data_IF_433085482702
#
_entry.id   IF_433085482702
#
_cell.length_a   1.000
_cell.length_b   1.000
_cell.length_c   1.000
_cell.angle_alpha   90.00
_cell.angle_beta   90.00
_cell.angle_gamma   90.00
#
_symmetry.space_group_name_H-M   'P 1'
#
loop_
_entity.id
_entity.type
_entity.pdbx_description
1 polymer ?
#
# COMPACT_ATOMS: atom_id res chain seq x y z
N UNK A 1 37.57 -25.10 -27.64
CA UNK A 1 38.04 -25.12 -26.57
C UNK A 1 37.41 -25.38 -25.61
N UNK A 2 36.13 -24.35 -25.30
CA UNK A 2 35.06 -24.85 -24.27
C UNK A 2 34.02 -25.95 -24.69
N UNK A 3 33.75 -26.54 -25.44
CA UNK A 3 32.80 -28.23 -25.23
C UNK A 3 33.90 -29.27 -25.18
N UNK A 4 35.39 -28.72 -24.84
CA UNK A 4 36.24 -29.68 -24.15
C UNK A 4 36.35 -29.95 -22.59
N UNK A 5 35.86 -28.60 -22.08
CA UNK A 5 36.04 -28.49 -20.78
C UNK A 5 34.49 -28.65 -19.60
N UNK A 6 33.84 -28.19 -20.61
CA UNK A 6 32.38 -28.10 -20.31
C UNK A 6 31.48 -29.68 -20.28
N UNK A 7 31.13 -30.16 -19.10
CA UNK A 7 29.89 -31.48 -18.75
C UNK A 7 28.92 -31.16 -20.00
N UNK A 8 29.02 -32.10 -20.53
CA UNK A 8 27.39 -32.06 -21.97
C UNK A 8 26.27 -32.71 -20.86
N UNK A 9 25.52 -31.69 -21.17
CA UNK A 9 24.10 -31.72 -20.31
C UNK A 9 23.22 -33.03 -21.06
N UNK A 10 23.18 -32.67 -22.20
CA UNK A 10 22.15 -33.84 -22.72
C UNK A 10 22.99 -34.04 -24.47
N UNK A 11 22.62 -35.06 -25.16
CA UNK A 11 23.01 -35.65 -25.98
C UNK A 11 22.29 -35.68 -27.60
N UNK A 12 21.16 -34.84 -27.30
CA UNK A 12 19.82 -34.49 -27.92
C UNK A 12 20.89 -33.19 -28.63
N UNK A 13 19.83 -32.99 -30.02
CA UNK A 13 20.02 -31.11 -30.47
C UNK A 13 19.30 -30.23 -30.07
N UNK A 14 19.43 -29.48 -29.82
CA UNK A 14 20.71 -29.15 -29.73
C UNK A 14 21.42 -29.36 -27.97
N UNK A 15 22.94 -29.67 -28.17
CA UNK A 15 23.37 -30.07 -27.79
C UNK A 15 23.62 -28.81 -26.12
N UNK A 16 23.60 -29.13 -25.06
CA UNK A 16 23.53 -28.66 -24.11
C UNK A 16 24.78 -28.76 -22.77
N UNK A 17 25.39 -27.60 -22.82
CA UNK A 17 26.93 -27.86 -22.28
C UNK A 17 26.79 -26.82 -21.07
N UNK A 18 27.14 -27.68 -19.25
CA UNK A 18 27.19 -27.17 -18.31
C UNK A 18 28.23 -25.99 -17.98
N UNK A 19 27.96 -25.21 -17.97
CA UNK A 19 29.05 -23.97 -17.32
C UNK A 19 29.33 -24.34 -15.99
N UNK A 20 30.84 -24.58 -16.32
CA UNK A 20 31.59 -24.86 -14.44
C UNK A 20 31.58 -23.48 -14.01
N UNK A 21 31.07 -23.13 -13.36
CA UNK A 21 30.66 -21.83 -12.79
C UNK A 21 31.71 -22.03 -11.36
N UNK A 22 32.63 -21.02 -10.98
CA UNK A 22 33.37 -20.70 -9.58
C UNK A 22 32.62 -19.55 -9.07
N UNK A 23 32.53 -20.00 -7.97
CA UNK A 23 31.96 -19.41 -6.96
C UNK A 23 33.43 -18.32 -5.79
N UNK A 24 32.76 -17.19 -6.25
CA UNK A 24 33.34 -16.14 -5.73
C UNK A 24 33.18 -15.60 -4.60
N UNK A 25 34.00 -13.94 -3.85
CA UNK A 25 32.93 -13.58 -3.08
C UNK A 25 31.63 -13.12 -3.09
N UNK A 26 30.73 -13.28 -2.18
CA UNK A 26 29.67 -13.22 -1.87
C UNK A 26 29.92 -12.84 -0.27
N UNK A 27 28.75 -11.84 -0.15
CA UNK A 27 28.18 -11.85 1.31
C UNK A 27 26.99 -13.06 1.40
N UNK A 28 26.42 -12.55 3.09
CA UNK A 28 25.11 -12.90 3.25
C UNK A 28 23.93 -12.38 2.42
N UNK A 29 24.36 -11.13 1.50
CA UNK A 29 23.24 -10.40 0.78
C UNK A 29 23.05 -11.18 -0.83
N UNK A 30 24.28 -10.87 -1.31
CA UNK A 30 24.05 -11.47 -2.85
C UNK A 30 25.27 -12.57 -2.69
N UNK A 31 25.52 -13.07 -4.27
CA UNK A 31 26.48 -14.22 -4.57
C UNK A 31 26.85 -13.82 -5.38
N UNK A 32 28.59 -14.18 -6.05
CA UNK A 32 28.99 -13.98 -7.69
C UNK A 32 29.54 -15.44 -7.75
N UNK A 33 29.08 -15.91 -8.88
CA UNK A 33 30.06 -16.51 -9.85
C UNK A 33 30.40 -16.12 -11.15
N UNK A 34 31.82 -16.60 -11.42
CA UNK A 34 32.24 -16.19 -12.38
C UNK A 34 32.77 -17.46 -13.57
N UNK A 35 32.43 -17.52 -14.44
CA UNK A 35 33.12 -18.64 -15.79
C UNK A 35 33.92 -18.07 -16.87
N UNK A 36 34.70 -18.51 -17.17
CA UNK A 36 36.12 -18.33 -17.86
C UNK A 36 37.47 -17.56 -17.34
N UNK A 37 38.17 -17.42 -17.42
CA UNK A 37 39.46 -16.92 -17.45
C UNK A 37 39.18 -15.22 -17.16
N UNK A 38 40.06 -14.48 -16.29
CA UNK A 38 40.07 -12.56 -16.78
C UNK A 38 39.83 -12.60 -18.00
N UNK A 39 39.01 -11.74 -18.39
CA UNK A 39 39.04 -11.29 -19.85
C UNK A 39 39.26 -9.68 -20.30
N UNK A 40 39.94 -9.19 -20.70
CA UNK A 40 39.85 -7.28 -20.95
C UNK A 40 38.99 -6.78 -22.09
N UNK A 41 38.32 -7.63 -22.65
CA UNK A 41 37.06 -7.41 -23.44
C UNK A 41 36.28 -6.87 -22.35
N UNK A 42 35.43 -5.64 -23.11
CA UNK A 42 34.34 -4.68 -22.79
C UNK A 42 33.33 -5.38 -21.56
N UNK A 43 32.52 -5.08 -20.29
CA UNK A 43 32.06 -5.84 -20.01
C UNK A 43 30.57 -5.07 -20.22
N UNK A 44 29.36 -6.44 -20.58
CA UNK A 44 28.30 -6.22 -20.53
C UNK A 44 27.10 -6.06 -19.14
N UNK A 45 26.94 -5.24 -18.50
CA UNK A 45 26.02 -5.78 -16.78
C UNK A 45 24.56 -5.50 -17.11
N UNK A 46 23.69 -6.34 -17.05
CA UNK A 46 22.23 -6.58 -17.17
C UNK A 46 21.56 -6.94 -16.10
N UNK A 47 20.78 -6.20 -15.40
CA UNK A 47 20.12 -6.72 -14.21
C UNK A 47 18.35 -7.39 -14.69
N UNK A 48 18.08 -8.43 -14.15
CA UNK A 48 17.12 -9.00 -14.17
C UNK A 48 16.00 -9.33 -13.19
N UNK A 49 14.30 -8.55 -13.61
CA UNK A 49 13.41 -8.10 -12.60
C UNK A 49 12.05 -8.79 -13.08
N UNK A 50 11.41 -9.79 -12.20
CA UNK A 50 10.27 -10.43 -12.90
C UNK A 50 9.81 -11.40 -11.89
N UNK A 51 8.74 -12.17 -11.64
CA UNK A 51 8.18 -13.46 -10.87
C UNK A 51 8.85 -14.81 -11.27
N UNK A 52 9.41 -16.26 -10.79
CA UNK A 52 10.12 -17.41 -10.66
C UNK A 52 9.08 -17.70 -11.95
N UNK A 53 9.06 -18.35 -12.94
CA UNK A 53 8.36 -19.09 -13.57
C UNK A 53 8.11 -17.55 -15.08
N UNK A 54 8.45 -16.71 -14.95
CA UNK A 54 8.72 -15.96 -15.71
C UNK A 54 10.60 -15.74 -16.58
N UNK A 55 10.28 -15.07 -17.69
CA UNK A 55 11.53 -15.16 -18.82
C UNK A 55 12.85 -14.99 -18.02
N UNK A 56 13.02 -14.27 -16.80
CA UNK A 56 14.49 -14.43 -15.81
C UNK A 56 15.07 -16.18 -16.28
N UNK A 57 14.25 -17.12 -16.31
CA UNK A 57 14.85 -18.52 -16.65
C UNK A 57 15.40 -18.81 -18.30
N UNK A 58 14.76 -18.00 -19.13
CA UNK A 58 15.43 -17.95 -20.46
C UNK A 58 16.58 -17.40 -20.91
N UNK A 59 16.09 -15.97 -20.38
CA UNK A 59 17.88 -15.74 -20.35
C UNK A 59 18.78 -15.65 -19.56
N UNK A 60 18.46 -16.90 -18.25
CA UNK A 60 19.26 -17.82 -17.35
C UNK A 60 19.95 -18.76 -19.17
N UNK A 61 21.36 -18.79 -19.08
CA UNK A 61 21.76 -19.38 -20.21
C UNK A 61 21.58 -20.87 -19.63
N UNK A 62 20.56 -21.55 -20.25
CA UNK A 62 20.18 -22.75 -20.42
C UNK A 62 19.90 -23.27 -19.33
N UNK A 63 18.96 -24.45 -18.86
CA UNK A 63 18.52 -25.56 -17.86
C UNK A 63 19.36 -25.90 -16.68
N UNK A 64 20.50 -25.19 -16.59
CA UNK A 64 21.70 -25.80 -15.81
C UNK A 64 21.57 -24.65 -14.35
N UNK A 65 20.71 -23.60 -14.12
CA UNK A 65 20.79 -22.30 -13.12
C UNK A 65 19.61 -23.42 -12.28
N UNK A 66 18.50 -24.20 -13.28
CA UNK A 66 17.83 -25.09 -12.64
C UNK A 66 18.02 -26.24 -12.20
N UNK A 67 18.90 -26.74 -12.49
CA UNK A 67 19.22 -27.82 -11.85
C UNK A 67 20.12 -27.61 -10.56
N UNK A 68 20.32 -26.79 -9.98
CA UNK A 68 21.13 -26.10 -8.90
C UNK A 68 19.97 -26.01 -7.60
N UNK A 69 18.69 -25.72 -8.16
CA UNK A 69 17.69 -25.62 -7.62
C UNK A 69 16.62 -26.92 -7.34
N UNK A 70 16.86 -28.16 -8.23
CA UNK A 70 16.36 -29.25 -7.68
C UNK A 70 17.18 -29.92 -6.26
N UNK A 71 18.62 -29.69 -6.25
CA UNK A 71 19.47 -30.50 -5.22
C UNK A 71 19.44 -29.40 -3.79
N UNK A 72 18.65 -28.46 -3.59
CA UNK A 72 18.55 -27.43 -2.26
C UNK A 72 17.09 -27.21 -2.61
N UNK A 73 16.55 -27.67 -1.36
CA UNK A 73 15.51 -27.21 -1.04
C UNK A 73 15.23 -25.54 -0.41
N UNK A 74 16.16 -24.82 -0.65
CA UNK A 74 16.15 -22.87 -0.65
C UNK A 74 15.85 -22.94 -1.65
N UNK A 75 14.67 -21.92 -2.23
CA UNK A 75 14.54 -21.07 -2.77
C UNK A 75 15.11 -20.22 -2.82
N UNK A 76 16.16 -19.96 -3.75
CA UNK A 76 17.09 -18.90 -3.19
C UNK A 76 16.99 -17.45 -2.93
N UNK A 77 17.12 -16.80 -2.25
CA UNK A 77 16.82 -15.74 -1.15
C UNK A 77 17.62 -14.65 -1.30
N UNK A 78 18.54 -14.78 -1.88
CA UNK A 78 19.39 -14.06 -2.23
C UNK A 78 19.82 -13.19 -3.95
N UNK A 79 20.50 -12.19 -4.56
CA UNK A 79 20.69 -11.73 -5.39
C UNK A 79 21.98 -12.39 -6.03
N UNK A 80 21.66 -12.61 -7.16
CA UNK A 80 23.21 -13.62 -7.55
C UNK A 80 23.37 -13.03 -8.60
N UNK A 81 25.09 -12.66 -9.01
CA UNK A 81 25.90 -12.58 -10.11
C UNK A 81 26.65 -13.27 -10.43
N UNK A 82 26.48 -13.45 -11.97
CA UNK A 82 26.86 -14.58 -12.93
C UNK A 82 28.14 -13.51 -14.12
N UNK A 83 29.22 -13.42 -13.54
CA UNK A 83 30.14 -13.12 -14.11
C UNK A 83 30.64 -14.10 -15.64
N UNK A 84 30.33 -14.10 -16.90
CA UNK A 84 30.50 -14.49 -17.69
C UNK A 84 31.50 -14.04 -18.69
N UNK A 85 33.25 -14.55 -18.19
CA UNK A 85 34.41 -13.90 -19.02
C UNK A 85 34.17 -14.00 -20.97
N UNK A 86 34.48 -13.06 -21.52
CA UNK A 86 34.37 -13.79 -22.98
C UNK A 86 35.52 -14.51 -23.33
N UNK A 87 35.57 -15.54 -23.86
CA UNK A 87 35.97 -16.42 -24.50
C UNK A 87 36.31 -17.10 -25.92
N UNK A 88 37.25 -16.89 -26.18
CA UNK A 88 37.18 -17.45 -27.98
C UNK A 88 36.03 -18.49 -28.97
N UNK A 89 35.90 -17.82 -29.78
CA UNK A 89 34.50 -18.87 -29.99
C UNK A 89 33.00 -18.82 -29.76
N UNK A 90 33.16 -17.51 -28.39
CA UNK A 90 31.90 -17.22 -28.32
C UNK A 90 31.34 -16.30 -29.66
N UNK A 91 29.96 -16.02 -30.06
CA UNK A 91 29.50 -15.15 -30.79
C UNK A 91 29.46 -13.55 -30.26
N UNK A 92 29.29 -13.16 -29.08
CA UNK A 92 29.48 -11.75 -28.39
C UNK A 92 30.69 -11.44 -28.37
N UNK A 93 31.39 -10.18 -28.51
CA UNK A 93 32.57 -9.85 -28.23
C UNK A 93 32.85 -9.15 -27.08
N UNK A 94 31.94 -9.39 -26.03
CA UNK A 94 31.86 -8.65 -24.89
C UNK A 94 32.09 -9.99 -23.64
N UNK A 95 32.51 -9.68 -22.74
CA UNK A 95 32.07 -10.52 -21.69
C UNK A 95 30.96 -10.19 -20.69
N UNK A 96 29.94 -10.92 -20.23
CA UNK A 96 28.44 -10.81 -20.04
C UNK A 96 28.33 -10.93 -18.00
N UNK A 97 27.54 -10.07 -17.78
CA UNK A 97 27.74 -10.09 -16.11
C UNK A 97 26.29 -9.61 -15.79
N UNK A 98 25.68 -10.87 -15.60
CA UNK A 98 24.21 -10.90 -15.31
C UNK A 98 23.56 -10.94 -13.73
N UNK A 99 23.27 -10.18 -13.24
CA UNK A 99 22.45 -9.51 -12.09
C UNK A 99 21.29 -10.36 -12.25
N UNK A 100 20.89 -11.68 -11.51
CA UNK A 100 19.84 -12.37 -11.65
C UNK A 100 19.10 -12.25 -9.85
N UNK A 101 17.88 -11.60 -10.04
CA UNK A 101 17.34 -11.02 -8.58
C UNK A 101 16.28 -11.78 -8.40
N UNK A 102 15.82 -12.44 -7.11
CA UNK A 102 14.90 -13.54 -6.57
C UNK A 102 13.51 -12.80 -6.89
N UNK A 103 12.38 -13.81 -6.96
CA UNK A 103 11.19 -13.10 -7.28
C UNK A 103 10.78 -11.82 -6.63
N UNK A 104 11.03 -10.82 -7.49
CA UNK A 104 10.47 -9.38 -7.33
C UNK A 104 9.12 -9.17 -7.80
N UNK A 105 7.66 -8.25 -6.90
CA UNK A 105 6.92 -8.12 -7.38
C UNK A 105 5.77 -9.44 -7.90
N UNK A 106 6.53 -10.04 -6.70
CA UNK A 106 5.75 -11.68 -6.83
C UNK A 106 4.94 -11.40 -6.08
N UNK A 107 3.51 -12.57 -5.41
CA UNK A 107 2.44 -12.41 -4.02
C UNK A 107 3.38 -13.25 -3.29
N UNK A 108 4.15 -13.10 -3.27
CA UNK A 108 5.30 -13.01 -1.48
C UNK A 108 5.18 -11.71 -1.17
N UNK A 109 4.52 -10.54 -1.49
CA UNK A 109 4.45 -9.46 -0.81
C UNK A 109 5.40 -8.50 -0.82
N UNK A 110 5.19 -7.27 -0.61
CA UNK A 110 5.92 -5.94 -0.33
C UNK A 110 7.10 -6.32 0.83
N UNK A 111 7.09 -7.20 1.81
CA UNK A 111 8.36 -7.37 2.80
C UNK A 111 9.52 -8.37 1.96
N UNK A 112 9.23 -9.13 0.79
CA UNK A 112 10.20 -9.81 -0.14
C UNK A 112 10.95 -8.83 -1.34
N UNK A 113 9.97 -8.02 -1.47
CA UNK A 113 10.83 -6.56 -2.22
C UNK A 113 11.88 -6.11 -1.64
N UNK A 114 11.47 -5.69 -0.40
CA UNK A 114 12.27 -4.79 0.94
C UNK A 114 13.36 -5.84 0.27
N UNK A 115 13.63 -6.45 1.39
CA UNK A 115 14.55 -7.37 1.19
C UNK A 115 15.46 -7.71 -0.08
N UNK A 116 14.61 -7.62 -1.36
CA UNK A 116 15.81 -7.67 -2.86
C UNK A 116 16.32 -6.18 -2.43
N UNK A 117 15.62 -5.77 -2.53
CA UNK A 117 15.93 -4.08 -2.33
C UNK A 117 17.31 -3.56 -1.67
N UNK A 118 17.41 -4.39 -0.65
CA UNK A 118 18.17 -4.47 0.59
C UNK A 118 19.22 -5.08 0.17
N UNK A 119 19.20 -6.35 -0.57
CA UNK A 119 20.39 -6.62 -1.37
C UNK A 119 21.51 -5.84 -2.74
N UNK A 120 20.65 -5.67 -3.17
CA UNK A 120 20.75 -4.54 -3.98
C UNK A 120 21.53 -3.55 -3.70
N UNK A 121 20.90 -3.32 -2.74
CA UNK A 121 21.93 -2.12 -2.24
C UNK A 121 23.03 -2.06 -1.71
N UNK A 122 23.68 -3.24 -0.94
CA UNK A 122 24.93 -3.82 -0.56
C UNK A 122 25.74 -4.50 -1.39
N UNK A 123 25.02 -4.96 -2.90
CA UNK A 123 25.89 -5.25 -4.46
C UNK A 123 26.19 -3.85 -4.76
N UNK A 124 25.60 -2.79 -4.66
CA UNK A 124 25.88 -1.12 -5.54
C UNK A 124 26.97 -0.85 -4.63
N UNK A 125 26.94 -0.71 -3.39
CA UNK A 125 27.84 -0.74 -2.63
C UNK A 125 29.33 -0.94 -2.30
N UNK A 126 29.26 -2.50 -2.23
CA UNK A 126 30.44 -3.37 -1.95
C UNK A 126 31.30 -2.81 -2.94
N UNK A 127 32.81 -2.55 -2.73
CA UNK A 127 34.11 -2.61 -3.78
C UNK A 127 34.12 -3.74 -4.41
N UNK A 128 33.45 -4.94 -4.43
CA UNK A 128 33.82 -5.84 -5.48
C UNK A 128 32.36 -5.95 -6.15
N UNK A 129 31.18 -5.23 -6.00
CA UNK A 129 30.36 -4.76 -6.34
C UNK A 129 29.82 -4.58 -7.82
N UNK A 130 28.91 -4.17 -8.32
CA UNK A 130 28.22 -3.68 -9.36
C UNK A 130 28.69 -1.90 -9.49
N UNK A 131 28.58 -1.00 -10.23
CA UNK A 131 29.04 0.07 -10.30
C UNK A 131 28.25 0.65 -11.80
N UNK A 132 28.04 0.21 -11.86
CA UNK A 132 27.37 0.56 -13.40
C UNK A 132 26.58 -0.40 -14.11
N UNK A 133 25.78 -0.01 -15.07
CA UNK A 133 24.66 -1.12 -16.20
C UNK A 133 24.51 -0.92 -17.25
N UNK A 134 24.32 -1.78 -17.96
CA UNK A 134 23.52 -1.66 -19.24
C UNK A 134 22.56 -1.59 -19.64
N UNK A 135 21.63 -2.54 -19.07
CA UNK A 135 20.57 -2.98 -19.14
C UNK A 135 19.68 -3.57 -17.59
N UNK A 136 18.48 -2.36 -17.28
CA UNK A 136 17.30 -3.03 -16.35
C UNK A 136 16.47 -3.93 -17.38
N UNK A 137 16.44 -4.84 -17.20
CA UNK A 137 15.54 -6.11 -18.03
C UNK A 137 14.12 -5.81 -17.23
N UNK A 138 13.20 -6.40 -17.47
CA UNK A 138 11.89 -6.64 -16.86
C UNK A 138 11.00 -7.10 -17.30
N UNK A 139 10.10 -8.32 -16.67
CA UNK A 139 8.69 -8.89 -17.68
C UNK A 139 7.46 -7.75 -16.89
N UNK A 140 6.48 -8.44 -17.16
CA UNK A 140 5.47 -7.58 -16.83
C UNK A 140 4.79 -8.01 -15.60
N UNK A 141 4.27 -6.87 -14.69
CA UNK A 141 3.66 -7.01 -13.24
C UNK A 141 4.39 -6.12 -12.58
N UNK A 142 6.21 -5.60 -12.57
CA UNK A 142 7.06 -4.93 -11.69
C UNK A 142 7.26 -3.74 -12.28
N UNK A 143 6.71 -2.90 -12.81
CA UNK A 143 7.36 -1.63 -13.61
C UNK A 143 7.80 -0.90 -12.56
N UNK A 144 6.71 -0.12 -12.11
CA UNK A 144 6.26 0.78 -10.96
C UNK A 144 7.59 0.42 -10.10
N UNK A 145 7.35 -0.82 -9.02
CA UNK A 145 8.28 -1.16 -8.46
C UNK A 145 9.59 -1.25 -8.82
N UNK A 146 10.05 -1.94 -10.03
CA UNK A 146 11.77 -1.82 -10.24
C UNK A 146 12.05 -0.51 -10.76
N UNK A 147 11.12 0.93 -11.03
CA UNK A 147 11.41 1.68 -10.93
C UNK A 147 11.74 2.74 -9.45
N UNK A 148 11.19 2.42 -8.68
CA UNK A 148 11.68 3.04 -7.59
C UNK A 148 12.76 2.60 -6.99
N UNK A 149 13.20 1.40 -7.07
CA UNK A 149 14.96 1.13 -7.07
C UNK A 149 15.81 2.16 -7.79
N UNK A 150 15.61 2.61 -9.12
CA UNK A 150 16.63 3.41 -9.89
C UNK A 150 16.83 4.76 -9.76
N UNK A 151 17.50 5.58 -10.22
CA UNK A 151 18.07 6.79 -10.40
C UNK A 151 17.00 7.19 -11.93
N UNK A 152 16.76 8.16 -11.82
CA UNK A 152 15.99 8.88 -13.49
C UNK A 152 16.79 8.70 -14.26
N UNK A 153 18.47 8.69 -14.21
CA UNK A 153 19.13 8.66 -15.66
C UNK A 153 19.38 6.73 -16.28
N UNK A 154 18.91 6.02 -15.57
CA UNK A 154 18.40 4.70 -16.17
C UNK A 154 17.68 4.27 -17.04
N UNK A 155 16.69 5.40 -17.07
CA UNK A 155 15.50 5.30 -17.52
C UNK A 155 15.71 4.66 -19.27
N UNK A 156 16.89 5.30 -19.97
CA UNK A 156 17.03 5.03 -21.05
C UNK A 156 17.86 3.47 -21.20
N UNK A 157 18.00 2.86 -20.62
CA UNK A 157 18.71 1.75 -19.67
C UNK A 157 17.69 0.41 -19.49
N UNK A 158 16.72 0.99 -19.86
CA UNK A 158 14.86 0.04 -19.63
C UNK A 158 15.07 -0.93 -20.87
N UNK A 159 15.09 -2.20 -20.86
CA UNK A 159 14.09 -2.85 -21.65
C UNK A 159 13.31 -3.87 -21.53
N UNK A 160 12.07 -4.22 -22.20
CA UNK A 160 11.18 -4.89 -21.85
C UNK A 160 11.15 -6.35 -22.03
N UNK A 161 11.33 -7.14 -21.45
CA UNK A 161 11.18 -9.01 -21.90
C UNK A 161 9.51 -9.18 -22.11
N UNK A 162 9.32 -9.93 -23.03
CA UNK A 162 7.87 -9.88 -23.36
C UNK A 162 7.59 -11.45 -23.33
N UNK A 163 6.63 -11.99 -22.46
CA UNK A 163 6.73 -13.91 -22.86
C UNK A 163 4.91 -13.37 -23.18
N UNK A 164 4.78 -14.77 -23.87
CA UNK A 164 3.43 -15.29 -24.68
C UNK A 164 2.60 -14.43 -25.59
N UNK A 165 3.31 -13.76 -25.98
CA UNK A 165 2.85 -12.55 -27.13
C UNK A 165 3.38 -12.92 -28.37
N UNK A 166 2.86 -14.33 -28.77
CA UNK A 166 2.99 -14.89 -30.43
C UNK A 166 2.14 -14.31 -31.07
N UNK A 167 1.08 -14.01 -30.75
CA UNK A 167 0.41 -13.91 -31.82
C UNK A 167 -0.18 -12.16 -31.74
N UNK A 168 -0.27 -11.30 -31.09
CA UNK A 168 -0.43 -10.08 -30.88
C UNK A 168 0.48 -9.03 -30.50
N UNK A 169 0.16 -7.78 -30.49
CA UNK A 169 1.11 -6.67 -29.28
C UNK A 169 0.69 -6.88 -27.51
N UNK A 170 1.74 -7.15 -27.51
CA UNK A 170 1.36 -7.35 -26.07
C UNK A 170 0.86 -5.74 -25.18
N UNK A 171 -0.66 -6.78 -24.08
CA UNK A 171 -1.10 -5.59 -23.82
C UNK A 171 0.11 -5.02 -22.57
N UNK A 172 1.42 -5.58 -22.08
CA UNK A 172 2.24 -4.47 -20.68
C UNK A 172 3.06 -3.21 -21.79
N UNK A 173 2.65 -3.58 -23.18
CA UNK A 173 3.57 -2.06 -23.45
C UNK A 173 2.36 -0.93 -23.55
N UNK A 174 0.86 -1.30 -23.41
CA UNK A 174 -0.22 -0.17 -23.34
C UNK A 174 0.45 0.36 -22.16
N UNK A 175 0.42 -0.81 -21.05
CA UNK A 175 0.40 -0.13 -19.04
C UNK A 175 1.86 0.36 -19.22
N UNK A 176 2.91 0.36 -19.95
CA UNK A 176 4.04 1.07 -19.78
C UNK A 176 3.83 2.47 -20.04
N UNK A 177 3.24 2.41 -21.12
CA UNK A 177 2.77 3.55 -21.87
C UNK A 177 1.79 4.97 -21.52
N UNK A 178 1.05 4.17 -20.48
CA UNK A 178 0.10 5.03 -19.46
C UNK A 178 0.83 4.93 -18.39
N UNK A 179 1.85 4.57 -18.15
CA UNK A 179 2.84 4.81 -16.72
C UNK A 179 3.21 6.74 -16.52
N UNK A 180 3.16 6.99 -17.33
CA UNK A 180 4.32 8.29 -17.47
C UNK A 180 5.47 8.56 -17.14
N UNK A 181 6.28 6.95 -17.36
CA UNK A 181 7.55 7.12 -16.92
C UNK A 181 8.96 7.08 -17.73
N UNK A 182 9.71 7.86 -18.02
CA UNK A 182 10.60 7.44 -19.37
C UNK A 182 11.08 6.23 -19.43
N UNK A 183 10.85 6.25 -20.83
CA UNK A 183 11.35 4.43 -20.81
C UNK A 183 11.85 5.04 -22.69
N UNK A 184 12.87 4.27 -23.04
CA UNK A 184 13.46 4.10 -24.40
C UNK A 184 12.45 3.58 -25.59
N UNK A 185 11.75 3.94 -26.86
CA UNK A 185 11.14 3.79 -27.86
C UNK A 185 11.91 3.35 -28.68
N UNK A 186 11.46 2.69 -29.42
CA UNK A 186 11.32 2.15 -31.04
C UNK A 186 10.90 3.24 -31.99
N UNK A 187 11.10 3.23 -33.07
CA UNK A 187 10.79 3.94 -34.35
C UNK A 187 9.37 3.93 -34.48
N UNK A 188 8.67 2.74 -34.16
CA UNK A 188 7.07 2.94 -34.09
C UNK A 188 6.49 3.48 -32.93
N UNK A 189 7.63 3.88 -31.85
CA UNK A 189 6.83 4.80 -30.46
C UNK A 189 6.67 4.15 -29.93
N UNK A 190 6.51 2.97 -29.81
CA UNK A 190 6.71 1.35 -28.94
C UNK A 190 7.63 1.69 -27.88
N UNK A 191 7.49 1.14 -26.62
CA UNK A 191 8.64 0.85 -25.60
C UNK A 191 9.45 -0.18 -26.28
N UNK A 192 11.05 0.13 -25.99
CA UNK A 192 12.20 -1.24 -26.58
C UNK A 192 11.52 -2.48 -25.89
N UNK A 193 11.31 -2.99 -26.59
CA UNK A 193 11.09 -4.68 -26.20
C UNK A 193 11.68 -6.11 -26.92
N UNK A 194 11.64 -7.27 -25.93
CA UNK A 194 12.29 -8.55 -26.98
C UNK A 194 11.50 -9.70 -26.76
N UNK A 195 10.69 -10.41 -27.49
CA UNK A 195 10.06 -11.26 -27.30
C UNK A 195 10.65 -12.87 -26.67
N UNK A 196 10.19 -13.09 -25.96
CA UNK A 196 10.60 -14.15 -25.56
C UNK A 196 9.62 -15.40 -25.58
N UNK A 197 9.88 -16.72 -26.56
CA UNK A 197 9.02 -17.49 -26.45
C UNK A 197 9.61 -18.96 -25.66
N UNK A 198 8.85 -19.55 -24.46
CA UNK A 198 9.89 -20.59 -23.93
C UNK A 198 9.33 -22.14 -24.08
N UNK A 199 8.20 -21.84 -24.74
CA UNK A 199 7.30 -23.09 -25.06
C UNK A 199 8.20 -24.33 -25.87
N UNK A 200 8.95 -24.04 -26.76
CA UNK A 200 10.05 -25.21 -26.78
C UNK A 200 11.22 -25.29 -25.91
N UNK A 201 11.33 -24.53 -24.86
CA UNK A 201 12.50 -25.37 -23.82
C UNK A 201 11.83 -26.72 -22.88
N UNK A 202 10.21 -26.46 -23.28
CA UNK A 202 9.31 -27.50 -22.48
C UNK A 202 8.48 -28.64 -23.34
N UNK A 203 9.21 -27.96 -24.76
CA UNK A 203 8.35 -29.37 -25.50
C UNK A 203 8.97 -30.80 -25.03
N UNK A 204 8.13 -31.59 -25.24
CA UNK A 204 8.80 -33.14 -24.80
C UNK A 204 9.42 -33.69 -26.08
N UNK A 205 10.83 -33.44 -26.40
CA UNK A 205 11.85 -33.74 -27.46
C UNK A 205 12.03 -35.30 -27.41
N UNK A 206 10.98 -36.31 -26.94
CA UNK A 206 10.78 -37.73 -27.26
C UNK A 206 11.72 -37.93 -28.42
N UNK A 207 12.75 -38.35 -28.87
CA UNK A 207 12.88 -39.11 -30.45
C UNK A 207 11.56 -40.07 -30.72
N UNK A 208 11.28 -38.86 -31.57
CA UNK A 208 9.99 -39.44 -32.38
C UNK A 208 10.62 -41.00 -33.60
N UNK A 209 11.16 -42.18 -33.17
CA UNK A 209 11.48 -42.95 -34.06
C UNK A 209 10.20 -44.34 -33.56
N UNK A 210 9.84 -44.07 -32.57
CA UNK A 210 8.86 -45.53 -31.99
C UNK A 210 7.71 -45.68 -31.91
N UNK A 211 6.73 -44.59 -32.41
CA UNK A 211 5.63 -44.69 -32.60
C UNK A 211 5.09 -43.38 -33.15
N UNK A 212 5.06 -43.24 -34.35
CA UNK A 212 4.02 -42.31 -35.44
C UNK A 212 2.74 -42.73 -35.80
N UNK A 213 1.72 -42.29 -35.37
CA UNK A 213 0.34 -42.35 -36.25
C UNK A 213 0.38 -41.36 -37.44
N UNK A 214 -0.24 -41.89 -37.87
CA UNK A 214 -0.10 -40.56 -39.12
C UNK A 214 -1.28 -39.32 -38.80
N UNK A 215 -1.17 -38.88 -37.98
CA UNK A 215 -2.18 -37.76 -37.38
C UNK A 215 -0.73 -37.03 -36.90
N UNK A 216 0.50 -37.44 -36.17
CA UNK A 216 1.07 -37.05 -35.50
C UNK A 216 2.36 -35.88 -36.36
N UNK A 217 2.43 -35.74 -37.85
CA UNK A 217 3.28 -34.18 -38.77
C UNK A 217 3.00 -33.28 -38.26
N UNK A 218 2.42 -32.85 -37.50
CA UNK A 218 1.83 -31.19 -37.32
C UNK A 218 3.01 -30.70 -36.10
N UNK A 219 3.55 -31.64 -35.16
CA UNK A 219 3.59 -31.00 -33.71
C UNK A 219 5.41 -30.35 -33.24
N UNK A 220 6.31 -31.35 -34.55
CA UNK A 220 7.77 -30.89 -34.46
C UNK A 220 8.00 -29.48 -35.18
N UNK A 221 7.38 -28.94 -36.32
CA UNK A 221 7.85 -27.51 -36.49
C UNK A 221 7.55 -26.40 -35.70
N UNK A 222 6.03 -26.50 -34.62
CA UNK A 222 5.85 -25.14 -33.88
C UNK A 222 7.27 -25.39 -32.81
N UNK A 223 7.66 -26.69 -32.01
CA UNK A 223 8.65 -26.25 -31.36
C UNK A 223 10.07 -26.17 -31.63
N UNK A 224 10.47 -25.90 -32.91
CA UNK A 224 11.51 -25.57 -33.83
C UNK A 224 11.34 -23.71 -33.98
N UNK A 225 10.30 -23.37 -34.55
CA UNK A 225 9.50 -22.25 -34.29
C UNK A 225 10.17 -21.54 -33.62
N UNK A 226 9.49 -21.71 -32.33
CA UNK A 226 9.30 -21.14 -31.22
C UNK A 226 10.99 -21.08 -30.67
N UNK A 227 11.69 -22.01 -30.74
CA UNK A 227 13.36 -22.11 -30.48
C UNK A 227 14.00 -21.00 -31.11
N UNK A 228 14.07 -20.95 -32.65
CA UNK A 228 14.47 -20.08 -33.74
C UNK A 228 13.88 -18.68 -33.55
N UNK A 229 12.59 -18.19 -33.09
CA UNK A 229 12.09 -17.39 -32.36
C UNK A 229 13.08 -16.70 -31.63
N UNK A 230 13.04 -17.61 -29.90
CA UNK A 230 13.89 -17.16 -28.75
C UNK A 230 15.22 -16.53 -29.27
N UNK A 231 16.10 -17.66 -29.99
CA UNK A 231 17.27 -17.30 -30.41
C UNK A 231 17.61 -16.20 -31.21
N UNK A 232 16.57 -15.68 -32.16
CA UNK A 232 16.49 -14.42 -32.94
C UNK A 232 16.28 -13.20 -31.90
N UNK A 233 15.17 -13.50 -30.98
CA UNK A 233 15.23 -12.32 -29.46
C UNK A 233 16.87 -11.95 -28.85
N UNK A 234 17.49 -13.65 -28.70
CA UNK A 234 18.46 -13.35 -28.18
C UNK A 234 19.26 -12.58 -28.74
N UNK A 235 19.79 -12.51 -30.39
CA UNK A 235 20.53 -12.08 -31.00
C UNK A 235 20.39 -10.66 -31.38
N UNK A 236 19.09 -10.07 -31.24
CA UNK A 236 18.62 -8.89 -31.33
C UNK A 236 18.57 -8.02 -30.06
N UNK A 237 18.77 -8.93 -28.98
CA UNK A 237 19.15 -8.51 -27.02
C UNK A 237 20.77 -8.15 -27.24
N UNK A 238 21.81 -9.19 -27.48
CA UNK A 238 22.73 -8.69 -27.45
C UNK A 238 23.41 -7.98 -28.22
N UNK A 239 23.15 -7.80 -29.45
CA UNK A 239 22.90 -6.64 -30.30
C UNK A 239 22.57 -5.28 -29.54
N UNK A 240 21.72 -4.90 -29.27
CA UNK A 240 21.46 -3.76 -28.62
C UNK A 240 22.42 -3.53 -27.70
N UNK A 241 22.64 -4.65 -26.63
CA UNK A 241 23.54 -4.01 -25.56
C UNK A 241 25.50 -3.85 -26.10
N UNK A 242 25.29 -3.99 -26.61
CA UNK A 242 26.57 -3.78 -27.39
C UNK A 242 25.96 -2.36 -27.64
N UNK A 243 25.53 -1.40 -28.31
CA UNK A 243 25.28 0.04 -28.38
C UNK A 243 24.56 0.59 -27.38
N UNK A 244 24.43 -0.12 -26.66
CA UNK A 244 24.00 0.93 -25.31
C UNK A 244 25.00 1.87 -24.16
N UNK A 245 24.48 2.87 -24.22
CA UNK A 245 25.74 3.72 -23.05
C UNK A 245 25.42 2.94 -21.63
N UNK A 246 26.48 2.41 -20.87
CA UNK A 246 26.71 2.19 -19.84
C UNK A 246 26.21 3.28 -18.78
N UNK A 247 25.29 3.13 -17.66
CA UNK A 247 24.78 4.55 -16.52
C UNK A 247 26.02 4.12 -15.61
N UNK A 248 25.99 4.91 -14.64
CA UNK A 248 26.91 4.76 -13.49
C UNK A 248 25.67 4.86 -12.24
N UNK A 249 25.86 3.88 -11.04
CA UNK A 249 24.99 3.66 -10.40
C UNK A 249 24.68 4.50 -9.03
N UNK A 250 25.46 5.91 -9.10
CA UNK A 250 25.62 6.92 -8.50
C UNK A 250 24.21 7.21 -8.11
N UNK A 251 23.41 7.44 -8.86
CA UNK A 251 21.95 8.18 -8.84
C UNK A 251 21.30 7.46 -7.78
N UNK A 252 21.07 6.02 -8.47
CA UNK A 252 20.60 4.89 -7.76
C UNK A 252 20.79 4.25 -6.33
N UNK A 253 22.25 4.66 -6.00
CA UNK A 253 22.70 4.47 -4.72
C UNK A 253 22.39 5.70 -3.77
N UNK A 254 22.17 6.86 -4.55
CA UNK A 254 20.98 8.04 -3.54
C UNK A 254 20.15 7.89 -2.95
N UNK A 255 19.14 7.60 -4.09
CA UNK A 255 17.53 7.01 -4.28
C UNK A 255 17.14 6.21 -3.09
N UNK A 256 18.46 4.87 -3.09
CA UNK A 256 17.97 3.74 -1.98
C UNK A 256 18.83 4.22 -0.51
N UNK A 257 19.79 5.19 -0.38
CA UNK A 257 19.65 5.63 0.59
C UNK A 257 18.49 6.50 0.97
N UNK A 258 18.58 7.68 0.70
CA UNK A 258 17.03 8.56 1.10
C UNK A 258 15.79 7.44 0.99
N UNK A 259 15.59 6.99 0.13
CA UNK A 259 14.15 5.68 0.72
C UNK A 259 14.86 5.20 2.03
N UNK A 260 15.94 5.13 2.30
CA UNK A 260 15.97 3.59 3.20
C UNK A 260 15.46 4.83 4.87
N UNK A 261 16.74 6.25 4.41
CA UNK A 261 16.21 7.45 5.77
C UNK A 261 14.85 7.80 5.95
N UNK A 262 14.09 7.62 4.75
CA UNK A 262 12.47 8.00 4.77
C UNK A 262 11.75 6.84 5.52
N UNK A 263 12.09 5.75 5.21
CA UNK A 263 11.34 4.41 5.87
C UNK A 263 11.98 4.17 7.37
N UNK A 264 12.96 4.60 7.90
CA UNK A 264 13.35 4.97 9.31
C UNK A 264 12.59 5.67 9.89
N UNK A 265 12.31 7.27 9.39
CA UNK A 265 11.47 8.57 9.52
C UNK A 265 10.08 8.22 9.86
N UNK A 266 9.38 6.91 9.10
CA UNK A 266 8.13 6.36 8.92
C UNK A 266 8.13 5.50 10.27
N UNK A 267 8.74 4.42 10.12
CA UNK A 267 9.03 3.76 11.22
C UNK A 267 8.76 4.47 12.49
N UNK A 268 9.87 5.47 12.94
CA UNK A 268 10.13 6.34 14.37
C UNK A 268 8.27 7.10 14.75
N UNK A 269 7.96 7.56 13.11
CA UNK A 269 6.55 8.15 13.16
C UNK A 269 5.75 7.53 13.77
N UNK A 270 5.51 6.26 13.16
CA UNK A 270 4.51 5.38 13.53
C UNK A 270 4.75 4.58 14.99
N UNK A 271 5.73 4.63 15.95
CA UNK A 271 5.67 4.34 16.82
C UNK A 271 5.40 5.44 17.98
N UNK A 272 6.14 6.72 17.45
CA UNK A 272 5.61 7.74 18.38
C UNK A 272 4.01 8.08 18.53
N UNK A 273 3.40 7.75 17.39
CA UNK A 273 1.83 7.39 16.67
C UNK A 273 1.30 6.72 17.78
N UNK A 274 2.16 5.52 18.18
CA UNK A 274 1.60 4.54 18.86
C UNK A 274 1.71 5.01 20.59
N UNK A 275 2.43 5.57 20.81
CA UNK A 275 2.83 5.97 22.17
C UNK A 275 1.89 6.96 22.59
N UNK A 276 1.48 7.85 21.91
CA UNK A 276 0.88 9.25 22.04
C UNK A 276 -1.19 8.58 22.02
N UNK A 277 -1.47 7.56 21.27
CA UNK A 277 -2.96 6.91 21.23
C UNK A 277 -2.88 6.20 22.51
N UNK A 278 -1.51 5.71 23.56
CA UNK A 278 -1.85 4.81 24.61
C UNK A 278 -1.75 5.91 25.45
N UNK A 279 -0.97 6.51 25.49
CA UNK A 279 -0.96 8.06 26.54
C UNK A 279 -2.91 8.81 26.63
N UNK A 280 -3.21 8.90 25.09
CA UNK A 280 -5.10 9.19 24.89
C UNK A 280 -5.55 8.29 25.68
N UNK A 281 -5.70 6.74 25.56
CA UNK A 281 -6.25 6.06 26.33
C UNK A 281 -6.30 6.59 27.88
N UNK A 282 -5.04 6.21 28.22
CA UNK A 282 -4.91 6.14 29.65
C UNK A 282 -5.15 7.48 30.35
N UNK A 283 -5.18 8.55 29.69
CA UNK A 283 -6.24 9.87 30.00
C UNK A 283 -7.31 9.65 29.84
N UNK A 284 -8.05 8.90 29.03
CA UNK A 284 -9.95 8.82 28.91
C UNK A 284 -10.52 8.08 30.25
N UNK A 285 -9.30 6.98 30.39
CA UNK A 285 -9.96 6.18 31.68
C UNK A 285 -9.95 6.96 33.00
N UNK A 286 -8.65 7.24 32.98
CA UNK A 286 -8.76 8.53 34.20
C UNK A 286 -9.87 9.57 34.43
N UNK A 287 -10.03 9.67 33.37
CA UNK A 287 -11.02 11.50 33.10
C UNK A 287 -12.75 10.44 33.22
N UNK A 288 -12.99 9.46 32.86
CA UNK A 288 -14.16 8.34 33.24
C UNK A 288 -13.69 8.05 34.38
N UNK A 289 -12.74 7.79 35.25
CA UNK A 289 -13.06 7.82 36.64
C UNK A 289 -13.07 8.38 37.87
N UNK A 290 -12.72 9.51 37.47
CA UNK A 290 -12.91 10.86 38.35
C UNK A 290 -14.28 11.51 37.53
N UNK A 291 -14.69 11.68 36.43
CA UNK A 291 -16.19 11.25 36.79
C UNK A 291 -17.49 10.74 37.38
N UNK A 292 -16.68 9.33 37.46
CA UNK A 292 -17.71 8.24 38.23
C UNK A 292 -17.21 8.51 39.47
N UNK A 293 -15.78 9.09 40.04
CA UNK A 293 -15.66 9.02 41.57
C UNK A 293 -16.72 10.78 41.50
N UNK A 294 -16.64 12.13 41.20
CA UNK A 294 -17.64 13.18 41.13
C UNK A 294 -19.06 12.83 41.58
N UNK A 295 -19.45 12.00 40.46
CA UNK A 295 -20.72 11.28 40.91
C UNK A 295 -21.46 10.51 41.98
N UNK A 296 -20.34 9.94 42.39
CA UNK A 296 -20.62 9.00 43.31
C UNK A 296 -20.23 10.07 44.56
N UNK A 297 -19.71 10.93 44.71
CA UNK A 297 -19.57 11.86 46.01
C UNK A 297 -20.64 12.77 46.06
N UNK A 298 -21.30 13.07 44.93
CA UNK A 298 -22.73 13.81 44.74
C UNK A 298 -23.76 13.20 45.08
N UNK A 299 -23.60 11.84 45.59
CA UNK A 299 -24.66 10.57 45.38
C UNK A 299 -25.59 10.94 46.72
N UNK A 300 -25.08 11.86 47.97
CA UNK A 300 -25.71 12.27 49.06
C UNK A 300 -25.68 14.12 49.25
N UNK A 301 -26.68 13.86 48.58
CA UNK A 301 -27.46 15.39 48.50
C UNK A 301 -28.91 14.87 49.22
N UNK A 302 -29.23 15.40 49.90
CA UNK A 302 -30.49 15.94 50.26
C UNK A 302 -31.04 17.11 49.51
N UNK A 303 -31.30 17.22 48.63
CA UNK A 303 -32.13 18.42 48.27
C UNK A 303 -33.29 18.67 48.53
N UNK A 304 -33.33 19.18 49.96
CA UNK A 304 -34.59 19.79 50.70
C UNK A 304 -35.20 20.22 49.94
N UNK A 305 -36.51 20.55 48.90
CA UNK A 305 -36.96 20.93 48.05
C UNK A 305 -38.41 21.29 48.83
N UNK A 306 -38.21 22.22 49.57
CA UNK A 306 -39.56 23.17 50.39
C UNK A 306 -40.89 23.68 48.95
N UNK A 307 -41.92 22.72 49.14
CA UNK A 307 -42.88 22.95 48.44
C UNK A 307 -43.49 23.68 49.00
N UNK A 308 -44.04 24.76 48.84
CA UNK A 308 -45.33 25.55 49.36
C UNK A 308 -46.56 25.14 48.97
N UNK A 309 -47.71 24.96 49.72
CA UNK A 309 -49.06 24.17 49.75
C UNK A 309 -49.90 25.77 50.06
N UNK A 310 -50.44 26.57 49.20
CA UNK A 310 -51.63 27.24 49.63
C UNK A 310 -52.87 26.64 50.37
N UNK A 311 -52.81 26.81 51.28
CA UNK A 311 -54.55 26.77 52.00
C UNK A 311 -54.75 28.02 51.78
N UNK A 312 -56.65 27.60 52.32
CA UNK A 312 -57.92 28.54 51.30
C UNK A 312 -58.32 29.07 53.06
N UNK A 313 -58.49 30.86 53.12
CA UNK A 313 -58.61 30.84 54.18
C UNK A 313 -60.08 31.61 53.88
N UNK A 314 -61.12 30.84 54.85
CA UNK A 314 -62.74 31.24 54.05
C UNK A 314 -62.94 32.61 54.85
N UNK A 315 -63.87 33.68 54.20
CA UNK A 315 -64.17 35.26 53.93
C UNK A 315 -65.43 35.07 53.39
N UNK A 316 -66.21 34.05 53.68
CA UNK A 316 -67.60 34.32 53.49
C UNK A 316 -68.39 35.00 54.97
N UNK A 317 -69.11 36.30 54.55
CA UNK A 317 -69.94 36.93 55.15
C UNK A 317 -69.12 37.69 55.93
N UNK A 318 -68.13 38.43 55.28
CA UNK A 318 -67.22 40.03 55.33
C UNK A 318 -67.70 40.70 54.56
N UNK A 319 -68.39 40.75 53.46
CA UNK A 319 -69.27 41.52 52.36
C UNK A 319 -67.96 42.17 51.48
N UNK A 320 -66.77 41.38 51.38
CA UNK A 320 -65.61 41.40 50.44
C UNK A 320 -65.05 40.40 50.43
N UNK A 321 -64.46 40.78 48.87
CA UNK A 321 -64.52 39.48 47.80
C UNK A 321 -62.48 40.17 47.68
N UNK A 322 -62.21 38.25 47.71
CA UNK A 322 -60.79 37.80 47.15
C UNK A 322 -60.97 37.70 45.40
N UNK A 323 -59.51 38.51 44.70
CA UNK A 323 -59.37 38.36 43.26
C UNK A 323 -58.86 37.54 42.98
N UNK A 324 -58.92 36.13 43.32
CA UNK A 324 -57.95 35.07 42.46
C UNK A 324 -57.58 34.62 41.17
N UNK A 325 -56.23 34.62 40.90
CA UNK A 325 -55.74 34.35 39.79
C UNK A 325 -55.76 32.64 39.13
N UNK A 326 -56.23 32.23 39.01
CA UNK A 326 -56.61 30.25 38.05
C UNK A 326 -55.05 30.18 37.66
N UNK A 327 -54.59 30.92 36.97
CA UNK A 327 -53.27 30.53 36.73
C UNK A 327 -52.21 30.18 37.83
N UNK A 328 -51.79 31.49 38.76
CA UNK A 328 -51.08 32.07 39.31
C UNK A 328 -51.14 30.72 40.11
N UNK A 329 -52.59 30.66 41.25
CA UNK A 329 -53.25 30.03 42.10
C UNK A 329 -52.73 31.38 43.47
N UNK A 330 -53.25 32.64 43.13
CA UNK A 330 -51.86 33.63 44.06
C UNK A 330 -53.97 34.49 43.91
N UNK A 331 -53.77 34.97 45.55
CA UNK A 331 -54.71 36.48 45.62
C UNK A 331 -54.27 37.68 45.07
N UNK A 332 -54.29 38.02 43.88
CA UNK A 332 -54.27 39.49 43.49
C UNK A 332 -54.19 40.85 44.51
N UNK A 333 -55.98 40.56 45.15
CA UNK A 333 -56.28 41.60 45.76
C UNK A 333 -57.09 41.17 46.86
N UNK A 334 -57.01 42.04 47.75
CA UNK A 334 -58.21 41.36 48.89
C UNK A 334 -58.16 43.11 50.08
N UNK A 335 -59.10 43.46 50.55
CA UNK A 335 -60.39 42.49 49.76
C UNK A 335 -60.98 44.02 48.98
N UNK A 336 -61.81 43.65 47.78
CA UNK A 336 -62.27 43.62 46.26
C UNK A 336 -64.16 43.76 47.29
N UNK A 337 -64.25 45.54 46.61
CA UNK A 337 -66.02 45.23 46.72
C UNK A 337 -66.91 44.82 45.85
N UNK A 338 -66.24 44.23 44.72
CA UNK A 338 -66.81 44.12 43.45
C UNK A 338 -67.48 42.33 43.43
N UNK A 339 -68.63 42.58 43.09
CA UNK A 339 -68.91 40.84 43.96
C UNK A 339 -69.22 40.19 42.20
N UNK A 340 -69.18 40.54 41.15
CA UNK A 340 -69.52 40.17 39.79
C UNK A 340 -68.13 39.93 38.75
N UNK A 341 -68.27 39.06 38.47
CA UNK A 341 -66.86 38.93 37.70
C UNK A 341 -66.58 39.62 36.31
N UNK A 342 -67.55 40.08 35.48
CA UNK A 342 -67.88 41.18 34.63
C UNK A 342 -67.78 42.38 34.63
N UNK A 343 -67.59 42.41 36.27
CA UNK A 343 -67.30 44.23 36.85
C UNK A 343 -65.55 44.26 37.13
N UNK A 344 -65.11 43.51 37.05
CA UNK A 344 -63.79 43.24 37.70
C UNK A 344 -62.64 43.90 36.97
N UNK A 345 -62.48 44.21 35.48
CA UNK A 345 -61.73 45.12 35.22
C UNK A 345 -61.71 46.35 35.69
N UNK A 346 -63.08 46.72 36.01
CA UNK A 346 -62.86 48.66 37.32
C UNK A 346 -62.49 47.83 38.69
N UNK A 347 -61.89 47.34 38.82
CA UNK A 347 -61.34 46.90 39.74
C UNK A 347 -60.11 47.56 40.34
N UNK A 348 -59.81 48.31 41.22
CA UNK A 348 -58.02 48.81 41.68
C UNK A 348 -56.96 48.38 41.19
N UNK A 349 -56.96 47.32 41.37
CA UNK A 349 -55.41 46.39 41.08
C UNK A 349 -55.55 46.24 39.29
N UNK A 350 -56.55 46.60 38.71
CA UNK A 350 -56.20 46.53 37.15
C UNK A 350 -55.93 47.40 36.62
N UNK A 351 -54.99 47.57 35.46
CA UNK A 351 -54.70 48.42 34.45
C UNK A 351 -54.20 47.63 33.18
N UNK A 352 -55.30 48.33 31.74
CA UNK A 352 -54.81 48.25 30.69
C UNK A 352 -55.63 46.79 30.46
N UNK A 353 -56.12 45.77 31.03
CA UNK A 353 -57.18 44.72 31.07
C UNK A 353 -56.39 43.87 31.96
N UNK A 354 -54.97 43.87 32.43
CA UNK A 354 -53.83 43.08 33.16
C UNK A 354 -54.29 43.26 34.57
N UNK A 355 -53.66 42.31 35.56
CA UNK A 355 -53.70 42.17 37.04
C UNK A 355 -52.21 42.44 37.39
N UNK A 356 -52.14 44.25 38.13
CA UNK A 356 -50.67 44.92 38.08
C UNK A 356 -50.04 43.80 39.11
N UNK A 357 -51.16 43.13 40.20
CA UNK A 357 -50.06 42.87 41.21
C UNK A 357 -50.51 40.99 41.25
N UNK A 358 -50.92 40.50 40.10
CA UNK A 358 -50.34 38.93 39.44
C UNK A 358 -48.94 38.72 39.91
N UNK A 359 -48.36 38.03 40.06
CA UNK A 359 -47.06 37.33 39.25
C UNK A 359 -46.62 37.31 38.34
N UNK A 360 -47.79 36.89 37.48
CA UNK A 360 -47.56 36.60 35.94
C UNK A 360 -47.91 38.37 35.05
N UNK A 361 -48.43 38.98 36.00
CA UNK A 361 -49.22 39.71 35.39
C UNK A 361 -50.60 39.61 34.35
N UNK A 362 -51.27 38.44 34.99
CA UNK A 362 -52.47 37.88 34.04
C UNK A 362 -53.18 38.70 33.79
N UNK A 363 -53.89 38.36 32.11
CA UNK A 363 -54.94 39.10 32.07
C UNK A 363 -56.14 38.69 32.74
N UNK A 364 -57.52 39.50 32.53
CA UNK A 364 -58.24 39.95 33.30
C UNK A 364 -59.26 38.82 33.43
N UNK A 365 -59.47 37.88 32.62
CA UNK A 365 -60.56 36.84 32.59
C UNK A 365 -60.37 35.73 33.28
N UNK A 366 -58.72 35.56 33.38
CA UNK A 366 -58.14 34.23 34.16
C UNK A 366 -58.45 34.64 35.84
N UNK A 367 -58.69 35.92 36.17
CA UNK A 367 -59.12 35.84 37.73
C UNK A 367 -60.61 35.78 38.40
N UNK A 368 -60.89 35.05 39.34
CA UNK A 368 -62.18 35.27 40.19
C UNK A 368 -62.18 35.56 41.11
N UNK A 369 -63.18 36.04 41.65
CA UNK A 369 -63.69 36.79 42.64
C UNK A 369 -64.50 35.84 43.70
N UNK A 370 -63.37 35.52 44.45
CA UNK A 370 -64.22 34.67 45.80
C UNK A 370 -64.45 34.31 47.24
N UNK A 371 -64.77 33.89 47.89
CA UNK A 371 -64.97 34.13 49.26
C UNK A 371 -64.02 33.45 49.99
N UNK A 372 -62.48 33.37 49.26
CA UNK A 372 -61.33 32.43 49.83
C UNK A 372 -60.23 33.35 49.60
N UNK A 373 -59.13 33.86 50.58
CA UNK A 373 -58.23 34.02 50.22
C UNK A 373 -57.10 33.06 50.29
N UNK A 374 -56.48 33.07 49.21
CA UNK A 374 -55.11 31.71 48.75
C UNK A 374 -53.69 33.00 49.90
N UNK A 375 -53.45 31.51 51.23
CA UNK A 375 -52.66 32.79 52.29
C UNK A 375 -51.47 31.61 51.86
N UNK A 376 -50.00 32.52 51.50
CA UNK A 376 -48.71 31.95 51.35
C UNK A 376 -48.20 32.80 52.98
N UNK A 377 -48.10 31.88 54.15
CA UNK A 377 -46.83 32.25 55.14
C UNK A 377 -45.57 31.90 54.68
N UNK A 378 -45.21 32.76 55.11
CA UNK A 378 -43.19 32.42 55.23
C UNK A 378 -42.92 32.53 56.61
N UNK A 379 -41.69 31.61 56.67
CA UNK A 379 -40.52 31.26 57.43
C UNK A 379 -40.86 29.95 58.54
N UNK A 380 -39.71 29.20 58.55
CA UNK A 380 -38.02 29.33 58.99
C UNK A 380 -38.19 27.97 58.07
#
# INVERSE_FOLDING_TARGET
MFRRTSERFNSESPAVYKLNLERKVGTDSWQRFDFGGQSFKKNRRIILFGVIGSEKSTLKINDQLRSLRSQSHSQMSEVTVYKINHQEGFKIEYSLTIIDTPDFGSTRGIKRDKLITEQLQDLFHANDGVTEIDAVNFTKYVFDSVLSIFGKDVAENIRILVTFADGQQPPVLEAIKASGVPYPTTDDGLPVHFKFNNSALFADNKPSAANRTADDEDSGGFDEMFWNMGTKSMERLFAALNGIQSKGLTLTKKVLKERQQLEDSVEDLQKKVKLELAKLEEKNETTKKLKEAEMNRNEKFEIKVTIIKPFEEDISGHGSYSTNCQQCHYTGHYPCPIADDRDKIHCAAMSDGYYTQCPNKCPWDVHFNQNEILVHFSKI
#
